data_IF_282213200552
#
_entry.id   IF_282213200552
#
_cell.length_a   1.000
_cell.length_b   1.000
_cell.length_c   1.000
_cell.angle_alpha   90.00
_cell.angle_beta   90.00
_cell.angle_gamma   90.00
#
_symmetry.space_group_name_H-M   'P 1'
#
loop_
_entity.id
_entity.type
_entity.pdbx_description
1 polymer ?
#
# COMPACT_ATOMS: atom_id res chain seq x y z
N UNK A 1 2.35 11.18 14.78
CA UNK A 1 3.44 10.02 14.85
C UNK A 1 3.37 8.77 14.21
N UNK A 2 4.18 8.15 13.88
CA UNK A 2 4.66 6.64 13.39
C UNK A 2 4.92 6.18 14.63
N UNK A 3 4.36 4.75 14.99
CA UNK A 3 5.39 4.15 15.80
C UNK A 3 6.87 4.11 15.59
N UNK A 4 7.55 4.26 16.69
CA UNK A 4 9.32 3.89 16.74
C UNK A 4 9.33 2.52 16.03
N UNK A 5 8.47 1.67 16.26
CA UNK A 5 8.46 -0.10 16.01
C UNK A 5 8.07 0.07 14.18
N UNK A 6 7.77 0.86 13.78
CA UNK A 6 7.09 1.32 12.30
C UNK A 6 8.25 0.95 11.77
N UNK A 7 9.24 1.94 11.68
CA UNK A 7 10.66 2.60 10.68
C UNK A 7 11.20 1.13 10.75
N UNK A 8 11.65 0.02 12.10
CA UNK A 8 12.76 -0.60 12.19
C UNK A 8 12.05 -1.90 11.46
N UNK A 9 10.69 -2.55 11.29
CA UNK A 9 10.02 -3.24 10.84
C UNK A 9 9.92 -2.94 9.65
N UNK A 10 10.01 -1.73 8.97
CA UNK A 10 10.09 -1.71 7.32
C UNK A 10 11.19 -1.70 7.07
N UNK A 11 12.03 -1.27 7.69
CA UNK A 11 13.66 -1.66 7.30
C UNK A 11 14.51 -2.86 7.17
N UNK A 12 13.83 -4.02 8.21
CA UNK A 12 13.67 -5.30 8.54
C UNK A 12 13.45 -5.82 7.04
N UNK A 13 12.64 -5.09 6.49
CA UNK A 13 11.97 -5.75 4.93
C UNK A 13 12.17 -5.64 3.46
N UNK A 14 12.68 -6.20 2.77
CA UNK A 14 12.87 -6.09 1.12
C UNK A 14 11.64 -5.59 0.87
N UNK A 15 12.45 -4.09 0.49
CA UNK A 15 10.75 -3.25 -0.34
C UNK A 15 10.43 -3.55 -1.48
N UNK A 16 11.27 -4.34 -2.19
CA UNK A 16 10.88 -4.99 -3.43
C UNK A 16 9.16 -6.31 -3.46
N UNK A 17 9.28 -6.51 -1.63
CA UNK A 17 8.79 -7.69 -1.16
C UNK A 17 7.23 -7.57 -0.73
N UNK A 18 7.02 -5.55 -0.45
CA UNK A 18 5.77 -5.07 -0.23
C UNK A 18 5.22 -4.00 -0.83
N UNK A 19 4.05 -4.22 -1.41
CA UNK A 19 3.27 -3.40 -2.38
C UNK A 19 2.11 -2.99 -1.22
N UNK A 20 2.23 -1.45 -0.94
CA UNK A 20 0.74 -1.24 -0.43
C UNK A 20 -0.81 -1.08 -1.49
N UNK A 21 -1.45 -1.05 -1.06
CA UNK A 21 -3.35 -1.17 -1.52
C UNK A 21 -3.65 -0.65 -0.72
N UNK A 22 -3.83 1.19 -1.53
CA UNK A 22 -4.95 1.73 -0.79
C UNK A 22 -6.29 2.49 -2.29
N UNK A 23 -7.29 2.69 -1.64
CA UNK A 23 -8.46 3.37 -2.37
C UNK A 23 -8.25 4.60 -2.83
N UNK A 24 -8.42 5.39 -4.09
CA UNK A 24 -7.89 6.63 -4.02
C UNK A 24 -8.60 7.87 -3.56
N UNK A 25 -8.00 8.54 -3.08
CA UNK A 25 -8.60 9.49 -1.62
C UNK A 25 -8.77 9.11 -0.27
N UNK A 26 -8.50 7.75 0.13
CA UNK A 26 -8.22 7.43 1.58
C UNK A 26 -7.36 7.65 2.05
N UNK A 27 -8.06 9.09 2.82
CA UNK A 27 -6.98 10.30 3.36
C UNK A 27 -7.42 9.53 5.15
N UNK A 28 -8.20 8.65 5.58
CA UNK A 28 -7.79 7.89 7.20
C UNK A 28 -6.66 7.60 7.56
N UNK A 29 -6.08 6.43 6.64
CA UNK A 29 -4.89 5.36 6.98
C UNK A 29 -4.06 5.99 5.74
N UNK A 30 -4.35 6.48 4.74
CA UNK A 30 -3.16 6.60 3.33
C UNK A 30 -3.37 7.67 3.45
N UNK A 31 -2.86 8.70 3.77
CA UNK A 31 -2.78 9.95 3.77
C UNK A 31 -1.49 10.52 2.88
N UNK A 32 -1.51 11.79 2.82
CA UNK A 32 -0.62 12.11 1.45
C UNK A 32 0.82 12.27 2.65
N UNK A 33 1.00 12.36 3.81
CA UNK A 33 1.77 12.33 4.29
C UNK A 33 2.67 10.62 4.27
N UNK A 34 1.65 9.86 4.79
CA UNK A 34 1.86 8.54 4.61
C UNK A 34 2.55 8.02 3.57
N UNK A 35 1.72 8.80 2.24
CA UNK A 35 2.44 7.88 1.10
C UNK A 35 3.43 8.34 0.43
N UNK A 36 3.77 10.08 1.14
CA UNK A 36 5.13 10.51 0.37
C UNK A 36 6.34 9.80 1.54
N UNK A 37 5.74 9.51 2.34
CA UNK A 37 6.62 8.27 3.24
C UNK A 37 6.95 6.97 3.12
N UNK A 38 5.90 6.41 2.10
CA UNK A 38 6.02 4.69 2.07
C UNK A 38 6.42 5.18 0.65
N UNK A 39 6.63 6.17 -0.46
CA UNK A 39 7.50 6.14 -0.88
C UNK A 39 8.72 6.42 -1.22
N UNK A 40 8.96 7.05 -0.18
CA UNK A 40 10.16 7.46 0.25
C UNK A 40 11.29 6.59 0.76
N UNK A 41 10.57 5.45 0.80
CA UNK A 41 11.25 4.18 1.61
C UNK A 41 10.89 3.16 0.42
N UNK A 42 10.98 3.87 -0.91
CA UNK A 42 11.09 2.64 -1.95
C UNK A 42 10.28 1.78 -2.35
N UNK A 43 8.84 1.46 -1.19
CA UNK A 43 7.68 0.80 -1.73
C UNK A 43 6.76 1.40 -2.57
N UNK A 44 6.15 0.30 -3.10
CA UNK A 44 5.24 0.59 -4.64
C UNK A 44 4.03 0.68 -3.66
N UNK A 45 3.12 2.02 -4.00
CA UNK A 45 2.10 1.92 -3.67
C UNK A 45 0.87 2.08 -4.97
N UNK A 46 -0.10 1.09 -5.00
CA UNK A 46 -0.91 0.94 -5.80
C UNK A 46 -2.25 1.63 -5.76
N UNK A 47 -2.79 1.94 -6.31
CA UNK A 47 -4.01 3.00 -5.98
C UNK A 47 -5.22 2.89 -7.03
N UNK A 48 -6.47 2.13 -6.20
CA UNK A 48 -7.75 1.98 -6.80
C UNK A 48 -8.36 2.33 -7.20
N UNK A 49 -8.87 3.31 -8.12
CA UNK A 49 -9.78 4.34 -8.44
C UNK A 49 -11.06 4.33 -8.02
N UNK A 50 -12.25 5.04 -7.07
CA UNK A 50 -13.40 4.89 -7.60
C UNK A 50 -13.48 4.01 -5.92
N UNK A 51 -12.88 3.80 -4.75
CA UNK A 51 -12.84 2.94 -4.01
C UNK A 51 -13.14 3.60 -2.38
N UNK A 52 -12.30 4.44 -2.51
CA UNK A 52 -12.24 5.46 -1.35
C UNK A 52 -11.50 4.56 -0.21
N UNK A 53 -12.17 4.42 0.94
CA UNK A 53 -11.95 3.79 2.47
C UNK A 53 -12.49 2.45 2.20
N UNK A 54 -13.67 1.75 1.24
CA UNK A 54 -14.47 0.89 1.70
C UNK A 54 -13.75 0.07 0.96
N UNK A 55 -13.52 -1.59 1.58
CA UNK A 55 -13.17 -2.71 1.11
C UNK A 55 -14.50 -3.28 -0.08
N UNK A 56 -13.73 -3.52 -1.05
CA UNK A 56 -15.05 -3.88 -1.98
C UNK A 56 -14.40 -5.03 -2.84
N UNK A 57 -15.54 -5.31 -3.88
CA UNK A 57 -15.10 -6.28 -4.91
C UNK A 57 -13.67 -6.01 -6.06
N UNK A 58 -13.44 -4.33 -6.24
CA UNK A 58 -12.67 -4.06 -7.19
C UNK A 58 -11.40 -4.19 -6.22
N UNK A 59 -11.03 -4.20 -4.46
CA UNK A 59 -9.88 -4.42 -4.02
C UNK A 59 -9.63 -5.91 -4.25
N UNK A 60 -10.26 -6.70 -4.06
CA UNK A 60 -10.15 -8.75 -4.02
C UNK A 60 -9.39 -8.62 -5.82
N UNK A 61 -10.33 -8.22 -7.03
CA UNK A 61 -9.77 -7.98 -8.20
C UNK A 61 -8.33 -7.56 -8.53
N UNK A 62 -8.41 -6.84 -7.69
CA UNK A 62 -6.78 -5.61 -8.45
C UNK A 62 -5.47 -6.23 -7.26
N UNK A 63 -5.76 -6.98 -6.35
CA UNK A 63 -5.08 -7.99 -5.43
C UNK A 63 -4.95 -9.48 -6.03
N UNK A 64 -5.83 -10.08 -6.78
CA UNK A 64 -6.06 -11.14 -7.39
C UNK A 64 -4.84 -11.15 -8.64
N UNK A 65 -5.25 -10.10 -8.95
CA UNK A 65 -3.90 -9.63 -10.72
C UNK A 65 -2.64 -9.59 -9.93
N UNK A 66 -2.30 -8.71 -9.32
CA UNK A 66 -0.97 -9.04 -8.57
C UNK A 66 -0.38 -10.07 -8.07
N UNK A 67 -1.03 -10.90 -7.40
CA UNK A 67 -1.01 -11.91 -6.70
C UNK A 67 -0.76 -12.85 -7.94
N UNK A 68 -1.42 -12.95 -8.68
CA UNK A 68 -1.15 -14.10 -10.18
C UNK A 68 0.16 -13.10 -11.29
N UNK A 69 -0.06 -12.36 -11.33
CA UNK A 69 1.21 -11.64 -11.70
C UNK A 69 2.46 -12.24 -11.68
N UNK A 70 2.53 -11.75 -9.67
CA UNK A 70 4.23 -12.87 -9.27
C UNK A 70 4.32 -13.82 -9.25
N UNK A 71 3.55 -14.76 -10.02
CA UNK A 71 3.81 -16.05 -9.85
C UNK A 71 4.36 -16.71 -11.12
N UNK A 72 3.52 -15.45 -12.18
CA UNK A 72 3.92 -16.16 -13.62
C UNK A 72 6.11 -15.66 -13.63
#
# INVERSE_FOLDING_TARGET
MLRKDFDKILNEIPKDRIKIICGEKDFFYCDEKFRKYVQSKGIEILEIKNVGHDWNKKFDKEIEKIINKDRE
#
